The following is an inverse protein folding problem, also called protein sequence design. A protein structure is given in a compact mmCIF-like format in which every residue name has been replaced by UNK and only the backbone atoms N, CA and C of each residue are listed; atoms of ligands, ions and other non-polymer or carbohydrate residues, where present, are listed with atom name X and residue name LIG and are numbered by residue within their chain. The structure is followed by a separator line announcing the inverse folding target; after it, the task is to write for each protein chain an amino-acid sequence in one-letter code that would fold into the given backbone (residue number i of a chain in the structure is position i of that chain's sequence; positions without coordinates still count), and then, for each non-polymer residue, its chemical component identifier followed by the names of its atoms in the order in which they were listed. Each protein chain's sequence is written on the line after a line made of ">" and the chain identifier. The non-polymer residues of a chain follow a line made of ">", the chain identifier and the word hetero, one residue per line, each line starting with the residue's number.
data_IF_997069464824
#
_entry.id   IF_997069464824
#
_cell.length_a   1.000
_cell.length_b   1.000
_cell.length_c   1.000
_cell.angle_alpha   90.00
_cell.angle_beta   90.00
_cell.angle_gamma   90.00
#
_symmetry.space_group_name_H-M   'P 1'
#
loop_
_entity.id
_entity.type
_entity.pdbx_description
1 polymer ?
#
# COMPACT_ATOMS: atom_id res chain seq x y z
N UNK A 1 -8.80 -52.15 -5.65
CA UNK A 1 -7.69 -51.73 -6.35
C UNK A 1 -8.52 -50.57 -7.03
N UNK A 2 -9.50 -49.85 -7.67
CA UNK A 2 -10.61 -49.31 -8.88
C UNK A 2 -10.56 -47.96 -7.51
N UNK A 3 -10.69 -48.21 -6.53
CA UNK A 3 -11.63 -47.63 -5.32
C UNK A 3 -10.27 -46.48 -4.77
N UNK A 4 -9.19 -47.58 -4.96
CA UNK A 4 -7.70 -46.79 -4.22
C UNK A 4 -6.84 -45.56 -5.07
N UNK A 5 -7.47 -46.16 -6.35
CA UNK A 5 -7.07 -45.34 -7.44
C UNK A 5 -7.71 -43.98 -7.59
N UNK A 6 -9.31 -44.10 -7.25
CA UNK A 6 -10.21 -43.26 -7.02
C UNK A 6 -9.85 -41.74 -6.00
N UNK A 7 -9.21 -42.70 -5.19
CA UNK A 7 -8.99 -41.78 -3.89
C UNK A 7 -7.17 -40.82 -3.85
N UNK A 8 -6.74 -42.00 -4.80
CA UNK A 8 -5.14 -41.17 -4.80
C UNK A 8 -5.52 -40.08 -6.12
N UNK A 9 -6.65 -40.49 -7.17
CA UNK A 9 -7.03 -38.74 -7.90
C UNK A 9 -7.99 -37.99 -7.39
N UNK A 10 -8.29 -38.03 -6.60
CA UNK A 10 -8.91 -37.24 -5.90
C UNK A 10 -8.05 -36.05 -4.72
N UNK A 11 -7.30 -36.63 -4.03
CA UNK A 11 -6.22 -36.03 -3.29
C UNK A 11 -5.29 -35.71 -4.14
N UNK A 12 -4.65 -35.95 -5.40
CA UNK A 12 -3.85 -35.15 -6.31
C UNK A 12 -4.54 -33.55 -6.67
N UNK A 13 -5.82 -34.12 -7.13
CA UNK A 13 -6.84 -32.79 -7.36
C UNK A 13 -6.60 -31.50 -6.52
N UNK A 14 -7.31 -32.15 -4.73
CA UNK A 14 -7.18 -31.27 -4.03
C UNK A 14 -5.71 -30.43 -3.82
N UNK A 15 -4.85 -30.83 -4.17
CA UNK A 15 -3.81 -29.68 -4.04
C UNK A 15 -3.11 -29.21 -4.77
N UNK A 16 -3.28 -29.10 -6.05
CA UNK A 16 -3.08 -28.62 -6.93
C UNK A 16 -3.74 -26.75 -7.28
N UNK A 17 -5.31 -26.60 -6.05
CA UNK A 17 -5.72 -25.19 -6.17
C UNK A 17 -4.99 -24.56 -4.99
N UNK A 18 -3.90 -24.82 -4.14
CA UNK A 18 -3.17 -24.14 -3.43
C UNK A 18 -2.16 -22.98 -4.30
N UNK A 19 -1.71 -23.26 -5.29
CA UNK A 19 -0.78 -22.32 -5.96
C UNK A 19 -1.29 -21.04 -6.62
N UNK A 20 -1.54 -20.30 -5.66
CA UNK A 20 -1.93 -18.56 -6.07
C UNK A 20 -1.29 -18.13 -7.07
N UNK A 21 -1.87 -16.66 -7.20
CA UNK A 21 -1.10 -16.09 -8.74
C UNK A 21 0.29 -15.86 -7.81
N UNK A 22 1.25 -16.23 -7.08
CA UNK A 22 2.24 -15.58 -6.21
C UNK A 22 3.85 -15.82 -7.32
N UNK A 23 3.38 -16.28 -8.56
CA UNK A 23 3.86 -16.13 -9.53
C UNK A 23 3.59 -15.00 -10.97
N UNK A 24 2.57 -14.21 -10.42
CA UNK A 24 2.09 -13.37 -11.45
C UNK A 24 2.58 -12.29 -10.29
N UNK A 25 3.74 -11.54 -10.67
CA UNK A 25 4.21 -10.24 -9.90
C UNK A 25 5.45 -9.60 -10.34
N UNK A 26 5.74 -8.77 -9.78
CA UNK A 26 7.28 -8.14 -10.15
C UNK A 26 8.23 -8.87 -9.10
N UNK A 27 9.52 -9.24 -9.95
CA UNK A 27 10.00 -9.64 -8.82
C UNK A 27 10.88 -8.36 -8.03
N UNK A 28 11.55 -9.17 -7.14
CA UNK A 28 11.49 -8.85 -5.86
C UNK A 28 12.66 -7.14 -5.66
N UNK A 29 13.72 -7.49 -6.34
CA UNK A 29 14.62 -6.57 -7.06
C UNK A 29 13.95 -5.37 -8.18
N UNK A 30 12.92 -5.40 -8.40
CA UNK A 30 11.97 -4.71 -9.83
C UNK A 30 11.03 -3.73 -8.51
N UNK A 31 11.05 -3.79 -6.87
CA UNK A 31 10.65 -2.88 -6.02
C UNK A 31 11.51 -2.20 -5.33
N UNK A 32 12.98 -1.52 -6.12
CA UNK A 32 14.05 -0.75 -5.74
C UNK A 32 13.84 0.49 -5.30
N UNK A 33 12.13 0.70 -6.09
CA UNK A 33 11.61 2.35 -5.91
C UNK A 33 10.59 2.39 -6.01
N UNK A 34 9.86 1.87 -4.70
CA UNK A 34 8.75 2.01 -4.40
C UNK A 34 7.39 3.28 -4.47
N UNK A 35 8.82 4.49 -3.89
CA UNK A 35 8.05 5.93 -3.56
C UNK A 35 9.19 6.83 -4.34
N UNK A 36 8.42 7.48 -5.11
CA UNK A 36 9.67 9.10 -5.84
C UNK A 36 9.70 10.28 -4.87
N UNK A 37 10.28 10.93 -4.94
CA UNK A 37 10.53 11.98 -4.26
C UNK A 37 9.00 12.94 -4.45
N UNK A 38 8.64 13.21 -5.74
CA UNK A 38 7.47 13.66 -6.00
C UNK A 38 6.00 12.74 -5.42
N UNK A 39 6.30 12.20 -5.02
CA UNK A 39 5.01 11.16 -4.02
C UNK A 39 5.58 11.52 -2.18
N UNK A 40 6.35 12.45 -2.16
CA UNK A 40 5.89 12.79 -0.74
C UNK A 40 4.45 14.16 -0.71
N UNK A 41 3.98 13.94 0.61
CA UNK A 41 2.99 14.50 0.98
C UNK A 41 2.92 16.10 0.85
N UNK A 42 4.83 16.55 1.14
CA UNK A 42 5.14 17.96 0.69
C UNK A 42 5.81 18.07 -0.15
N UNK A 43 5.88 17.64 -1.60
CA UNK A 43 6.07 17.44 -2.81
C UNK A 43 6.37 19.08 -3.39
N UNK A 44 5.46 19.76 -3.60
CA UNK A 44 4.70 20.60 -3.94
C UNK A 44 4.20 21.85 -2.87
N UNK A 45 5.00 23.02 -2.79
CA UNK A 45 4.51 23.97 -2.01
C UNK A 45 3.29 24.90 -2.63
N UNK A 46 3.11 25.05 -3.16
CA UNK A 46 1.80 25.33 -3.73
C UNK A 46 0.55 24.62 -3.31
N UNK A 47 0.63 23.56 -3.53
CA UNK A 47 -0.35 22.29 -2.94
C UNK A 47 -0.67 22.28 -2.03
N UNK A 48 0.44 22.04 -1.46
CA UNK A 48 0.28 22.43 0.35
C UNK A 48 -0.40 23.63 0.98
N UNK A 49 -0.01 25.32 0.10
CA UNK A 49 -0.18 26.34 0.95
C UNK A 49 -1.97 26.01 0.19
N UNK A 50 -2.69 25.38 -0.62
CA UNK A 50 -4.24 25.76 -0.84
C UNK A 50 -4.40 24.70 0.20
N UNK A 51 -3.81 23.42 0.36
CA UNK A 51 -4.23 22.84 1.20
C UNK A 51 -4.42 23.17 2.26
N UNK A 52 -3.51 23.54 2.89
CA UNK A 52 -3.83 24.59 4.12
C UNK A 52 -4.69 25.42 4.24
N UNK A 53 -5.06 26.53 3.19
CA UNK A 53 -6.35 27.35 3.10
C UNK A 53 -7.62 26.83 3.04
N UNK A 54 -7.59 25.39 2.20
CA UNK A 54 -9.34 24.74 2.56
C UNK A 54 -9.04 24.39 3.80
N UNK A 55 -8.18 23.47 4.38
CA UNK A 55 -8.29 22.87 5.83
C UNK A 55 -8.64 24.09 6.53
N UNK A 56 -7.87 25.10 6.83
CA UNK A 56 -8.33 26.28 7.93
C UNK A 56 -9.54 27.00 7.56
N UNK A 57 -10.32 26.91 6.42
CA UNK A 57 -11.12 27.22 6.25
C UNK A 57 -12.38 26.51 6.26
N UNK A 58 -12.09 25.47 6.33
CA UNK A 58 -13.22 24.31 6.29
C UNK A 58 -13.62 23.95 7.94
N UNK A 59 -12.66 23.79 8.51
CA UNK A 59 -12.54 23.56 10.09
C UNK A 59 -12.30 24.14 10.98
N UNK A 60 -12.04 25.37 10.89
CA UNK A 60 -12.23 26.30 11.50
C UNK A 60 -10.60 26.53 12.64
N UNK A 61 -9.93 25.55 12.03
CA UNK A 61 -8.39 25.25 13.26
C UNK A 61 -7.81 26.90 13.28
N UNK A 62 -7.03 26.77 14.19
CA UNK A 62 -6.17 27.84 14.40
C UNK A 62 -5.00 27.33 14.55
N UNK A 63 -3.96 27.49 13.74
CA UNK A 63 -2.83 27.02 14.23
C UNK A 63 -2.24 26.18 13.02
N UNK A 64 -1.01 25.90 12.61
CA UNK A 64 -0.64 25.05 11.30
C UNK A 64 -1.32 24.04 11.21
N UNK A 65 -0.80 23.21 10.26
CA UNK A 65 -0.87 21.82 10.18
C UNK A 65 0.70 20.82 11.10
N UNK A 66 0.19 21.31 12.61
CA UNK A 66 1.17 20.77 13.28
C UNK A 66 1.05 19.74 13.77
N UNK A 67 0.99 18.58 13.53
CA UNK A 67 1.55 17.08 13.66
C UNK A 67 0.99 16.13 12.52
N UNK A 68 2.12 16.38 11.75
CA UNK A 68 2.02 15.00 10.60
C UNK A 68 2.88 14.79 9.50
N UNK A 69 3.99 16.04 9.80
CA UNK A 69 4.92 15.76 8.34
C UNK A 69 6.28 15.98 9.10
N UNK A 70 7.43 14.95 9.53
CA UNK A 70 8.16 14.46 9.35
C UNK A 70 9.38 15.44 10.56
N UNK A 71 8.77 16.14 11.75
CA UNK A 71 9.90 16.24 12.73
C UNK A 71 8.88 15.87 13.80
N UNK A 72 9.97 16.12 15.25
CA UNK A 72 9.55 15.76 16.51
C UNK A 72 8.64 16.82 17.34
N UNK A 73 7.30 16.52 17.07
CA UNK A 73 6.06 17.17 17.11
C UNK A 73 6.12 17.75 18.60
N UNK A 74 6.37 18.83 19.17
CA UNK A 74 6.50 19.71 20.51
C UNK A 74 6.35 21.19 20.17
N UNK A 75 5.22 21.71 21.26
CA UNK A 75 4.45 22.70 20.97
C UNK A 75 6.08 23.41 22.01
#
# INVERSE_FOLDING_TARGET
>A
MKRLLFFFVAASALTGSSVGCAHVGVEPWDRDILAEPEMSLDADAVDLGLDDHIYFSKEASSGGRGFGGGGCGCN
#
